data_IF_258215345363
#
_entry.id   IF_258215345363
#
_cell.length_a   1.000
_cell.length_b   1.000
_cell.length_c   1.000
_cell.angle_alpha   90.00
_cell.angle_beta   90.00
_cell.angle_gamma   90.00
#
_symmetry.space_group_name_H-M   'P 1'
#
loop_
_entity.id
_entity.type
_entity.pdbx_description
1 polymer ?
#
# COMPACT_ATOMS: atom_id res chain seq x y z
N UNK A 1 5.41 4.14 18.06
CA UNK A 1 5.72 3.08 17.11
C UNK A 1 5.23 3.90 16.16
N UNK A 2 6.14 4.64 15.13
CA UNK A 2 5.76 5.23 13.92
C UNK A 2 5.32 4.59 13.13
N UNK A 3 3.85 4.73 12.89
CA UNK A 3 3.73 3.76 11.06
C UNK A 3 3.92 4.76 9.73
N UNK A 4 4.18 4.22 9.06
CA UNK A 4 4.61 5.19 7.76
C UNK A 4 3.81 4.54 7.01
N UNK A 5 2.62 5.69 6.30
CA UNK A 5 1.99 5.18 5.14
C UNK A 5 2.78 5.70 3.77
N UNK A 6 3.05 4.58 3.13
CA UNK A 6 3.32 4.12 1.65
C UNK A 6 2.59 4.03 0.47
N UNK A 7 3.11 4.61 -0.81
CA UNK A 7 2.44 4.13 -1.81
C UNK A 7 3.60 3.99 -3.26
N UNK A 8 3.27 3.93 -3.88
CA UNK A 8 3.62 3.19 -5.28
C UNK A 8 3.55 3.62 -6.13
N UNK A 9 3.93 4.11 -7.62
CA UNK A 9 3.66 4.50 -9.00
C UNK A 9 3.43 3.61 -9.53
N UNK A 10 3.70 2.60 -9.87
CA UNK A 10 3.91 1.39 -11.16
C UNK A 10 3.27 0.27 -10.55
N UNK A 11 2.82 0.07 -9.24
CA UNK A 11 2.37 -1.54 -9.00
C UNK A 11 1.03 -1.24 -8.35
N UNK A 12 0.61 -2.06 -8.55
CA UNK A 12 -0.65 -3.19 -7.69
C UNK A 12 -0.28 -4.05 -6.53
N UNK A 13 -0.64 -2.83 -5.47
CA UNK A 13 -0.30 -4.40 -4.24
C UNK A 13 -1.54 -5.23 -4.06
N UNK A 14 -1.50 -6.56 -3.50
CA UNK A 14 -2.47 -7.16 -3.51
C UNK A 14 -1.59 -8.25 -2.07
N UNK A 15 -2.80 -7.84 -0.98
CA UNK A 15 -2.28 -8.58 0.11
C UNK A 15 -2.87 -9.75 0.62
N UNK A 16 -1.99 -10.49 0.86
CA UNK A 16 -2.90 -12.13 1.59
C UNK A 16 -2.49 -12.20 2.66
N UNK A 17 -3.47 -12.51 4.22
CA UNK A 17 -2.88 -12.61 5.14
C UNK A 17 -3.12 -14.16 5.30
N UNK A 18 -2.12 -15.18 5.52
CA UNK A 18 -2.50 -16.64 5.73
C UNK A 18 -2.76 -16.98 7.08
N UNK A 19 -2.19 -16.70 7.89
CA UNK A 19 -2.60 -16.45 9.13
C UNK A 19 -2.72 -15.57 10.29
N UNK A 20 -3.49 -15.34 11.06
CA UNK A 20 -3.82 -14.44 12.09
C UNK A 20 -4.41 -13.08 10.87
N UNK A 21 -4.18 -11.97 12.04
CA UNK A 21 -5.27 -10.90 11.43
C UNK A 21 -4.03 -10.01 11.64
N UNK A 22 -4.20 -8.57 10.72
CA UNK A 22 -3.33 -7.71 10.51
C UNK A 22 -4.43 -6.35 10.07
N UNK A 23 -3.52 -5.38 11.01
CA UNK A 23 -4.93 -3.84 10.75
C UNK A 23 -3.68 -2.94 9.86
N UNK A 24 -4.95 -2.65 8.84
CA UNK A 24 -3.88 -1.49 7.97
C UNK A 24 -4.75 -0.47 8.06
N UNK A 25 -3.63 0.61 7.82
CA UNK A 25 -3.91 2.12 7.48
C UNK A 25 -3.95 2.24 6.04
N UNK A 26 -4.64 3.44 5.81
CA UNK A 26 -5.34 3.59 4.29
C UNK A 26 -5.54 5.24 4.38
N UNK A 27 -4.91 5.72 3.61
CA UNK A 27 -5.42 7.33 3.22
C UNK A 27 -5.48 7.64 2.19
N UNK A 28 -6.27 8.45 1.17
CA UNK A 28 -5.87 8.77 -0.26
C UNK A 28 -4.52 9.64 -0.60
N UNK A 29 -3.83 9.04 -1.40
CA UNK A 29 -3.02 9.50 -2.06
C UNK A 29 -2.46 10.67 -2.66
N UNK A 30 -3.90 11.42 -2.83
CA UNK A 30 -4.24 12.87 -3.48
C UNK A 30 -4.10 13.57 -1.76
N UNK A 31 -4.21 13.14 -0.56
CA UNK A 31 -4.14 13.84 0.26
C UNK A 31 -2.72 13.75 1.19
N UNK A 32 -2.02 13.30 0.77
CA UNK A 32 -0.89 12.52 1.47
C UNK A 32 0.47 13.71 1.36
N UNK A 33 0.54 14.70 1.79
CA UNK A 33 1.58 15.81 1.52
C UNK A 33 3.02 15.97 2.53
N UNK A 34 2.61 14.55 3.07
CA UNK A 34 4.11 15.09 3.99
C UNK A 34 4.99 14.30 3.78
N UNK A 35 5.52 14.08 2.88
CA UNK A 35 6.57 12.80 1.92
C UNK A 35 7.79 12.88 2.98
N UNK A 36 8.21 11.62 3.42
CA UNK A 36 9.02 11.38 4.97
C UNK A 36 10.30 11.29 4.34
N UNK A 37 10.90 11.66 2.88
CA UNK A 37 11.72 11.30 2.05
C UNK A 37 11.79 11.49 0.67
N UNK A 38 12.37 11.67 -0.26
CA UNK A 38 11.83 11.99 -1.88
C UNK A 38 11.67 10.19 -2.54
N UNK A 39 11.02 10.38 -3.79
CA UNK A 39 10.70 9.16 -4.01
C UNK A 39 11.97 8.29 -4.18
N UNK A 40 11.80 7.20 -3.98
CA UNK A 40 12.64 6.45 -4.26
C UNK A 40 12.40 5.01 -5.89
N UNK A 41 13.08 5.83 -6.89
CA UNK A 41 12.15 5.55 -8.10
C UNK A 41 12.78 4.06 -8.31
N UNK A 42 13.87 3.54 -7.79
CA UNK A 42 14.37 2.06 -7.44
C UNK A 42 13.88 1.02 -7.18
N UNK A 43 12.82 1.13 -5.85
CA UNK A 43 12.00 0.86 -5.01
C UNK A 43 10.52 0.70 -5.40
N UNK A 44 10.29 2.15 -6.25
CA UNK A 44 8.92 2.18 -6.55
C UNK A 44 7.98 2.64 -5.36
N UNK A 45 8.75 3.50 -4.29
CA UNK A 45 8.15 3.80 -3.02
C UNK A 45 8.21 5.10 -2.43
N UNK A 46 7.49 6.07 -1.65
CA UNK A 46 7.33 7.49 -1.26
C UNK A 46 6.44 6.50 0.16
N UNK A 47 7.95 7.12 1.33
CA UNK A 47 6.77 7.06 2.36
C UNK A 47 6.49 8.43 3.33
N UNK A 48 5.10 8.55 3.77
CA UNK A 48 4.44 9.27 4.60
C UNK A 48 4.42 9.53 5.71
N UNK A 49 4.25 10.97 6.20
CA UNK A 49 4.12 11.13 8.02
C UNK A 49 2.74 11.41 8.18
N UNK A 50 2.06 11.26 7.24
CA UNK A 50 0.70 11.79 7.12
C UNK A 50 -0.02 10.22 8.13
N UNK A 51 -1.15 11.29 8.80
CA UNK A 51 -1.99 10.01 9.58
C UNK A 51 -3.19 9.64 8.45
N UNK A 52 -3.37 8.63 8.62
CA UNK A 52 -4.21 7.83 7.62
C UNK A 52 -5.74 8.05 8.22
N UNK A 53 -6.52 7.99 7.55
CA UNK A 53 -7.78 8.62 7.59
C UNK A 53 -8.57 6.99 8.07
N UNK A 54 -8.13 6.39 7.62
CA UNK A 54 -8.88 4.86 8.38
C UNK A 54 -7.86 3.42 8.65
N UNK A 55 -9.02 2.91 9.47
CA UNK A 55 -8.30 1.92 9.42
C UNK A 55 -8.67 0.60 9.44
N UNK A 56 -8.45 -0.66 8.82
CA UNK A 56 -9.07 -1.81 8.64
C UNK A 56 -8.69 -2.71 8.80
N UNK A 57 -9.47 -3.87 9.12
CA UNK A 57 -8.63 -5.27 9.43
C UNK A 57 -8.99 -6.45 8.31
N UNK A 58 -7.68 -7.18 8.45
CA UNK A 58 -7.69 -7.77 6.90
C UNK A 58 -7.12 -9.03 8.28
N UNK A 59 -8.16 -10.15 7.20
CA UNK A 59 -8.10 -11.55 8.10
C UNK A 59 -7.97 -12.83 6.97
N UNK A 60 -7.64 -13.96 7.58
CA UNK A 60 -7.38 -14.62 6.23
C UNK A 60 -8.86 -15.37 5.48
N UNK A 61 -8.33 -15.55 4.20
CA UNK A 61 -9.41 -15.85 3.53
C UNK A 61 -10.08 -14.43 2.73
N UNK A 62 -9.54 -13.44 3.07
CA UNK A 62 -9.88 -12.32 2.56
C UNK A 62 -8.63 -11.62 2.05
N UNK A 63 -8.25 -10.95 1.28
CA UNK A 63 -7.04 -9.49 0.67
C UNK A 63 -7.51 -8.54 0.35
N UNK A 64 -6.67 -7.93 0.62
CA UNK A 64 -6.77 -6.34 -0.33
C UNK A 64 -5.77 -5.95 -1.11
N UNK A 65 -6.57 -4.85 -2.33
CA UNK A 65 -5.88 -4.58 -3.27
C UNK A 65 -6.03 -3.14 -2.78
N UNK A 66 -4.50 -2.42 -3.38
CA UNK A 66 -3.96 -1.49 -3.64
C UNK A 66 -3.24 -0.87 -4.60
N UNK A 67 -4.23 0.03 -4.96
CA UNK A 67 -3.52 1.06 -6.64
C UNK A 67 -2.96 2.38 -5.65
N UNK A 68 -1.88 2.34 -7.30
CA UNK A 68 -0.99 3.43 -6.86
C UNK A 68 -1.61 4.88 -5.97
N UNK A 69 -2.97 5.13 -6.42
CA UNK A 69 -4.14 5.94 -5.58
C UNK A 69 -4.17 6.08 -3.77
N UNK A 70 -3.72 4.25 -3.49
CA UNK A 70 -4.03 4.17 -2.07
C UNK A 70 -2.58 4.41 -1.58
N UNK A 71 -2.71 4.73 -0.60
CA UNK A 71 -2.00 5.47 0.31
C UNK A 71 -2.09 4.23 1.69
N UNK A 72 -0.88 2.92 1.95
CA UNK A 72 -1.61 1.87 3.10
C UNK A 72 -0.25 1.84 3.68
N UNK A 73 -0.55 1.32 5.11
CA UNK A 73 1.04 0.32 5.59
C UNK A 73 0.31 -0.12 6.86
N UNK A 74 1.04 -1.36 6.69
CA UNK A 74 0.62 -2.83 7.45
C UNK A 74 0.89 -2.47 8.49
N UNK A 75 -0.06 -2.14 9.49
CA UNK A 75 0.31 -1.48 11.01
C UNK A 75 0.35 -2.34 12.34
N UNK A 76 -0.97 -3.27 12.56
CA UNK A 76 -0.34 -4.06 13.62
C UNK A 76 -0.91 -5.60 13.23
N UNK A 77 -0.12 -6.50 13.82
CA UNK A 77 -0.35 -8.07 14.10
C UNK A 77 -0.18 -8.37 15.37
N UNK A 78 -0.83 -9.54 15.96
CA UNK A 78 -0.32 -10.33 16.68
C UNK A 78 0.80 -11.43 16.15
N UNK A 79 1.57 -11.15 17.28
CA UNK A 79 2.70 -12.31 17.16
C UNK A 79 3.29 -12.51 15.63
N UNK A 80 3.88 -13.51 15.18
CA UNK A 80 4.20 -14.15 13.66
C UNK A 80 2.94 -13.81 12.88
N UNK A 81 2.73 -13.21 11.79
CA UNK A 81 2.08 -12.96 10.50
C UNK A 81 2.21 -13.82 9.48
N UNK A 82 1.71 -14.82 8.54
CA UNK A 82 2.56 -15.09 7.36
C UNK A 82 1.48 -14.07 6.50
N UNK A 83 2.03 -13.90 5.83
CA UNK A 83 1.55 -13.51 4.12
C UNK A 83 1.89 -13.45 3.34
N UNK A 84 1.07 -13.37 2.02
CA UNK A 84 1.25 -13.31 0.47
C UNK A 84 1.19 -11.78 0.08
N UNK A 85 2.34 -11.47 -0.76
CA UNK A 85 2.13 -10.17 -1.05
C UNK A 85 2.53 -10.28 -2.50
N UNK A 86 1.56 -9.96 -3.81
CA UNK A 86 1.39 -9.95 -5.16
C UNK A 86 2.04 -8.30 -5.72
N UNK A 87 2.69 -8.05 -6.08
CA UNK A 87 2.73 -7.00 -6.90
C UNK A 87 2.86 -6.95 -8.33
N UNK A 88 1.93 -6.06 -9.14
CA UNK A 88 0.95 -6.29 -10.38
C UNK A 88 1.66 -5.23 -10.85
N UNK A 89 2.65 -4.89 -11.91
CA UNK A 89 3.51 -4.08 -12.34
C UNK A 89 2.34 -3.38 -13.50
N UNK A 90 2.12 -2.17 -13.05
CA UNK A 90 0.90 -1.53 -14.33
C UNK A 90 1.65 -0.96 -15.45
N UNK A 91 1.45 -1.16 -16.79
CA UNK A 91 1.87 -0.97 -18.23
C UNK A 91 0.99 -0.10 -18.53
N UNK A 92 1.80 1.31 -19.39
CA UNK A 92 0.81 2.24 -19.89
C UNK A 92 0.68 1.94 -21.05
N UNK A 93 -1.30 1.66 -21.05
CA UNK A 93 -1.29 1.78 -22.79
C UNK A 93 -0.90 1.96 -23.75
N UNK A 94 -0.43 1.83 -24.69
CA UNK A 94 -0.17 2.25 -25.99
C UNK A 94 -1.06 3.04 -26.59
N UNK A 95 -2.41 2.22 -26.58
CA UNK A 95 -3.32 2.79 -27.33
C UNK A 95 -4.05 4.07 -26.48
N UNK A 96 -3.61 4.21 -25.59
CA UNK A 96 -4.02 5.72 -24.99
C UNK A 96 -3.43 7.18 -25.35
N UNK A 97 -1.90 6.55 -26.08
CA UNK A 97 -1.11 7.96 -26.31
C UNK A 97 -1.13 8.10 -27.73
N UNK A 98 -2.18 6.64 -28.64
CA UNK A 98 -2.33 6.95 -30.06
C UNK A 98 -3.44 7.89 -30.02
N UNK A 99 -4.42 8.26 -29.30
CA UNK A 99 -5.63 8.69 -29.36
C UNK A 99 -5.52 10.64 -29.58
#
# INVERSE_FOLDING_TARGET
RQMCIRDSNNYIDIQFPLNGEEIYAWESRSLLVHPRQVYNAKEDITFYTDKAALYFKLTPGKFAVFFPEDGHAPCIGQGKIKKAIAKVRIEESKIDHDR
#
